data_IF_788498615791
#
_entry.id   IF_788498615791
#
_cell.length_a   1.000
_cell.length_b   1.000
_cell.length_c   1.000
_cell.angle_alpha   90.00
_cell.angle_beta   90.00
_cell.angle_gamma   90.00
#
_symmetry.space_group_name_H-M   'P 1'
#
loop_
_entity.id
_entity.type
_entity.pdbx_description
1 polymer ?
#
# COMPACT_ATOMS: atom_id res chain seq x y z
N UNK A 1 -4.13 -49.42 1.26
CA UNK A 1 -3.81 -47.46 0.77
C UNK A 1 -4.41 -47.08 -0.87
N UNK A 2 -5.18 -46.56 -0.90
CA UNK A 2 -5.82 -45.36 -2.59
C UNK A 2 -4.86 -44.27 -2.16
N UNK A 3 -4.33 -43.93 -2.82
CA UNK A 3 -3.60 -42.60 -3.05
C UNK A 3 -4.13 -41.48 -4.15
N UNK A 4 -4.24 -40.80 -3.87
CA UNK A 4 -5.38 -39.89 -4.14
C UNK A 4 -4.89 -38.53 -4.97
N UNK A 5 -4.35 -38.94 -6.07
CA UNK A 5 -3.11 -37.87 -6.85
C UNK A 5 -3.86 -35.80 -7.29
N UNK A 6 -5.31 -36.48 -7.34
CA UNK A 6 -5.43 -35.09 -7.46
C UNK A 6 -5.83 -34.21 -5.90
N UNK A 7 -5.97 -34.59 -4.93
CA UNK A 7 -6.18 -34.14 -3.43
C UNK A 7 -4.78 -33.61 -3.23
N UNK A 8 -3.53 -34.59 -3.17
CA UNK A 8 -2.45 -34.75 -2.81
C UNK A 8 -2.03 -33.14 -3.91
N UNK A 9 -2.09 -33.13 -5.12
CA UNK A 9 -2.21 -31.66 -5.96
C UNK A 9 -2.73 -30.51 -5.04
N UNK A 10 -3.67 -30.45 -4.92
CA UNK A 10 -4.31 -29.52 -3.85
C UNK A 10 -4.01 -29.38 -2.52
N UNK A 11 -3.47 -30.36 -1.70
CA UNK A 11 -2.54 -30.33 -0.75
C UNK A 11 -1.29 -29.02 -0.91
N UNK A 12 -0.05 -29.99 -1.83
CA UNK A 12 0.48 -29.24 -2.17
C UNK A 12 0.42 -27.71 -2.63
N UNK A 13 -0.67 -27.45 -3.12
CA UNK A 13 -1.03 -26.03 -3.61
C UNK A 13 -0.91 -25.26 -2.26
N UNK A 14 -1.78 -25.35 -1.70
CA UNK A 14 -2.00 -24.97 -0.23
C UNK A 14 -1.17 -24.81 1.10
N UNK A 15 -0.05 -25.80 0.92
CA UNK A 15 1.71 -25.52 1.50
C UNK A 15 2.16 -24.71 0.64
N UNK A 16 2.27 -24.83 -0.60
CA UNK A 16 2.83 -23.65 -1.26
C UNK A 16 2.24 -22.10 -1.13
N UNK A 17 1.18 -22.21 -0.60
CA UNK A 17 0.44 -20.16 -0.71
C UNK A 17 0.44 -20.16 0.79
N UNK A 18 0.77 -20.91 1.90
CA UNK A 18 1.17 -21.07 3.19
C UNK A 18 2.65 -20.73 3.23
N UNK A 19 3.43 -21.79 2.66
CA UNK A 19 4.71 -21.48 2.85
C UNK A 19 5.30 -20.13 1.93
N UNK A 20 4.77 -19.30 1.23
CA UNK A 20 4.95 -18.16 -0.04
C UNK A 20 4.43 -17.08 0.96
N UNK A 21 3.42 -17.13 1.73
CA UNK A 21 2.94 -16.28 2.14
C UNK A 21 4.02 -16.23 3.63
N UNK A 22 3.94 -16.95 4.55
CA UNK A 22 4.87 -17.01 5.88
C UNK A 22 6.61 -16.71 5.56
N UNK A 23 6.98 -16.76 3.84
CA UNK A 23 8.06 -16.47 3.77
C UNK A 23 8.00 -14.90 3.45
N UNK A 24 7.11 -14.19 2.79
CA UNK A 24 7.49 -12.40 2.72
C UNK A 24 6.87 -12.34 4.20
N UNK A 25 6.44 -12.83 5.12
CA UNK A 25 6.54 -12.30 6.54
C UNK A 25 7.69 -12.20 7.23
N UNK A 26 8.31 -13.78 7.04
CA UNK A 26 10.01 -13.74 7.90
C UNK A 26 10.82 -12.51 7.13
N UNK A 27 10.55 -12.49 5.74
CA UNK A 27 11.70 -11.64 5.23
C UNK A 27 11.22 -9.74 5.27
N UNK A 28 10.54 -9.88 5.92
CA UNK A 28 9.91 -8.34 6.31
C UNK A 28 9.27 -7.56 4.40
N UNK A 29 9.77 -8.42 3.85
CA UNK A 29 8.92 -8.09 2.30
C UNK A 29 7.92 -7.59 2.02
N UNK A 30 7.20 -7.89 2.95
CA UNK A 30 5.70 -8.23 2.89
C UNK A 30 4.72 -6.92 2.94
N UNK A 31 5.45 -5.82 3.74
CA UNK A 31 5.56 -4.83 3.69
C UNK A 31 5.63 -3.48 2.32
N UNK A 32 6.83 -4.32 1.04
CA UNK A 32 6.41 -3.97 0.23
C UNK A 32 5.81 -4.20 -0.88
N UNK A 33 4.40 -4.59 -0.51
CA UNK A 33 3.42 -5.12 -1.37
C UNK A 33 2.21 -4.21 -1.05
N UNK A 34 1.91 -4.67 0.86
CA UNK A 34 0.60 -4.47 1.61
C UNK A 34 0.65 -3.25 2.01
N UNK A 35 -0.23 -2.23 2.85
CA UNK A 35 -0.06 -1.53 3.66
C UNK A 35 -0.03 -2.50 5.22
N UNK A 36 1.40 -2.10 5.83
CA UNK A 36 1.30 -3.07 7.18
C UNK A 36 0.35 -3.12 8.01
N UNK A 37 -0.76 -2.33 7.62
CA UNK A 37 -2.21 -2.30 8.62
C UNK A 37 -2.86 -4.00 8.47
N UNK A 38 -2.58 -4.52 7.23
CA UNK A 38 -2.76 -5.57 6.48
C UNK A 38 -1.95 -7.18 7.42
N UNK A 39 -1.28 -6.28 7.66
CA UNK A 39 -0.06 -7.30 8.08
C UNK A 39 -0.76 -9.00 8.85
N UNK A 40 -2.06 -8.76 10.02
CA UNK A 40 -2.25 -9.67 11.02
C UNK A 40 -2.85 -10.13 10.20
N UNK A 41 -3.69 -9.76 9.07
CA UNK A 41 -4.54 -10.04 8.29
C UNK A 41 -3.89 -11.31 7.82
N UNK A 42 -3.24 -11.04 6.81
CA UNK A 42 -1.84 -11.94 6.20
C UNK A 42 -1.39 -13.29 7.08
N UNK A 43 -1.58 -12.73 8.29
CA UNK A 43 -0.87 -13.67 8.86
C UNK A 43 -1.69 -14.84 9.32
N UNK A 44 -3.04 -14.17 9.97
CA UNK A 44 -3.70 -15.07 9.72
C UNK A 44 -4.63 -16.25 8.10
N UNK A 45 -4.29 -15.44 7.28
CA UNK A 45 -4.29 -16.12 6.40
C UNK A 45 -3.53 -17.82 6.02
N UNK A 46 -2.10 -16.90 6.53
CA UNK A 46 -0.69 -18.09 6.20
C UNK A 46 -1.52 -18.98 7.16
N UNK A 47 -2.15 -18.84 8.41
CA UNK A 47 -2.20 -20.05 9.43
C UNK A 47 -3.51 -21.17 8.63
N UNK A 48 -4.33 -20.39 8.21
CA UNK A 48 -5.63 -20.62 7.67
C UNK A 48 -5.41 -21.65 6.65
N UNK A 49 -4.52 -20.85 5.48
CA UNK A 49 -3.90 -22.30 4.63
C UNK A 49 -3.31 -23.31 4.65
N UNK A 50 -2.48 -23.22 6.05
CA UNK A 50 -1.64 -24.45 6.73
C UNK A 50 -2.47 -25.34 7.23
N UNK A 51 -3.64 -24.44 7.88
CA UNK A 51 -5.07 -25.63 8.71
C UNK A 51 -5.78 -26.61 7.46
N UNK A 52 -6.37 -25.59 6.29
CA UNK A 52 -6.93 -26.44 5.27
C UNK A 52 -5.80 -28.12 4.58
N UNK A 53 -4.61 -27.28 4.40
CA UNK A 53 -3.70 -28.09 3.97
C UNK A 53 -3.22 -29.64 5.25
N UNK A 54 -3.53 -28.96 6.16
CA UNK A 54 -3.38 -30.41 7.16
C UNK A 54 -5.19 -31.36 6.96
N UNK A 55 -6.13 -30.41 7.05
CA UNK A 55 -7.38 -31.62 6.82
C UNK A 55 -7.00 -32.43 5.60
N UNK A 56 -6.71 -31.52 4.38
CA UNK A 56 -6.56 -32.12 2.94
C UNK A 56 -5.46 -33.11 2.93
N UNK A 57 -4.51 -33.40 3.91
CA UNK A 57 -3.88 -34.26 4.10
C UNK A 57 -4.08 -35.64 4.62
N UNK A 58 -5.26 -35.39 5.32
CA UNK A 58 -6.24 -36.56 5.25
C UNK A 58 -6.79 -36.80 4.76
N UNK A 59 -7.42 -36.37 3.44
CA UNK A 59 -7.95 -37.08 2.88
C UNK A 59 -7.40 -37.74 1.23
N UNK A 60 -5.79 -37.29 1.11
CA UNK A 60 -5.16 -37.99 0.17
C UNK A 60 -4.77 -38.79 0.79
N UNK A 61 -4.65 -39.56 2.07
CA UNK A 61 -4.49 -40.72 2.60
C UNK A 61 -5.72 -41.85 3.10
N UNK A 62 -6.65 -41.62 1.98
CA UNK A 62 -7.81 -42.83 2.57
C UNK A 62 -7.54 -44.06 2.98
N UNK A 63 -7.60 -44.12 4.45
CA UNK A 63 -7.48 -45.64 4.63
C UNK A 63 -8.84 -46.52 4.63
N UNK A 64 -9.24 -47.37 4.09
CA UNK A 64 -10.10 -48.06 3.04
C UNK A 64 -10.75 -48.67 4.34
N UNK A 65 -12.36 -48.20 4.87
CA UNK A 65 -13.04 -49.28 5.44
C UNK A 65 -14.08 -49.15 4.56
N UNK A 66 -14.63 -50.44 4.05
CA UNK A 66 -15.90 -51.16 4.04
C UNK A 66 -15.75 -51.95 4.36
N UNK A 67 -17.26 -52.59 4.86
CA UNK A 67 -18.40 -52.89 3.73
C UNK A 67 -19.56 -52.09 3.98
N UNK A 68 -20.15 -52.31 3.12
CA UNK A 68 -21.62 -52.07 2.69
C UNK A 68 -22.80 -52.17 3.80
N UNK A 69 -24.00 -51.00 3.75
CA UNK A 69 -25.45 -51.54 3.30
C UNK A 69 -25.95 -50.16 2.60
N UNK A 70 -26.86 -50.66 1.76
CA UNK A 70 -27.67 -49.61 1.22
C UNK A 70 -28.91 -49.32 1.72
N UNK A 71 -29.26 -48.41 2.14
CA UNK A 71 -31.03 -48.13 2.38
C UNK A 71 -31.74 -46.26 1.75
N UNK A 72 -32.60 -46.55 1.10
CA UNK A 72 -32.85 -45.27 0.17
C UNK A 72 -33.73 -44.70 1.21
N UNK A 73 -33.32 -43.79 1.02
CA UNK A 73 -34.92 -42.51 1.38
C UNK A 73 -33.96 -40.99 0.86
N UNK A 74 -34.61 -40.22 -0.22
CA UNK A 74 -35.37 -38.49 -0.21
C UNK A 74 -34.06 -37.82 -0.83
N UNK A 75 -34.07 -37.90 -1.76
CA UNK A 75 -33.26 -36.34 -2.76
C UNK A 75 -32.82 -35.97 -3.25
N UNK A 76 -32.16 -35.96 -4.34
CA UNK A 76 -31.35 -35.71 -5.61
C UNK A 76 -31.90 -35.68 -6.83
N UNK A 77 -32.33 -34.63 -7.52
CA UNK A 77 -31.87 -34.44 -8.68
C UNK A 77 -31.69 -33.37 -9.37
N UNK A 78 -30.50 -32.56 -9.01
CA UNK A 78 -30.10 -31.20 -9.20
C UNK A 78 -28.68 -31.73 -9.86
N UNK A 79 -28.66 -32.17 -11.29
CA UNK A 79 -27.54 -32.16 -12.18
C UNK A 79 -27.15 -31.08 -12.96
N UNK A 80 -26.20 -30.77 -11.74
CA UNK A 80 -24.85 -29.71 -12.50
C UNK A 80 -23.40 -29.84 -12.86
N UNK A 81 -23.42 -30.57 -13.40
CA UNK A 81 -22.48 -30.87 -14.62
C UNK A 81 -21.80 -29.71 -14.72
N UNK A 82 -20.58 -28.88 -14.56
CA UNK A 82 -20.35 -28.01 -15.83
C UNK A 82 -18.43 -28.93 -15.28
N UNK A 83 -18.43 -29.62 -16.19
CA UNK A 83 -17.26 -30.30 -16.44
C UNK A 83 -16.75 -29.67 -17.76
N UNK A 84 -15.96 -28.31 -17.86
CA UNK A 84 -15.11 -27.74 -18.66
C UNK A 84 -13.91 -27.08 -18.62
N UNK A 85 -13.49 -26.83 -17.33
CA UNK A 85 -12.39 -26.07 -17.36
C UNK A 85 -11.93 -26.05 -15.80
N UNK A 86 -11.76 -27.53 -15.51
CA UNK A 86 -11.02 -27.79 -14.24
C UNK A 86 -9.57 -27.52 -14.25
N UNK A 87 -8.68 -27.97 -15.00
CA UNK A 87 -7.26 -27.56 -15.35
C UNK A 87 -6.84 -25.92 -15.34
N UNK A 88 -7.82 -24.96 -15.86
CA UNK A 88 -7.21 -23.63 -16.22
C UNK A 88 -7.84 -23.29 -14.63
N UNK A 89 -8.47 -23.56 -13.62
CA UNK A 89 -8.47 -23.71 -12.53
C UNK A 89 -7.36 -23.70 -11.92
N UNK A 90 -6.52 -25.10 -11.89
CA UNK A 90 -4.90 -25.13 -11.34
C UNK A 90 -4.05 -23.93 -12.15
N UNK A 91 -3.96 -23.70 -13.94
CA UNK A 91 -3.40 -22.99 -14.01
C UNK A 91 -3.14 -21.36 -13.58
N UNK A 92 -4.36 -20.68 -13.24
CA UNK A 92 -4.68 -19.34 -12.11
C UNK A 92 -4.29 -19.49 -11.05
N UNK A 93 -3.93 -20.50 -10.00
CA UNK A 93 -3.88 -20.81 -9.15
C UNK A 93 -2.30 -21.54 -8.73
N UNK A 94 -1.47 -21.60 -9.96
CA UNK A 94 -0.04 -21.78 -10.33
C UNK A 94 0.42 -21.01 -10.54
N UNK A 95 0.01 -19.52 -11.27
CA UNK A 95 0.55 -18.50 -11.42
C UNK A 95 1.38 -17.66 -10.68
N UNK A 96 0.30 -17.14 -9.60
CA UNK A 96 0.67 -16.75 -8.34
C UNK A 96 1.45 -17.26 -7.33
N UNK A 97 1.67 -18.48 -7.32
CA UNK A 97 2.79 -18.85 -6.62
C UNK A 97 4.35 -18.91 -7.06
N UNK A 98 3.79 -19.30 -8.53
CA UNK A 98 5.19 -19.33 -9.21
C UNK A 98 5.66 -18.13 -9.24
N UNK A 99 4.95 -16.97 -9.50
CA UNK A 99 5.47 -15.77 -9.50
C UNK A 99 5.87 -15.27 -8.21
N UNK A 100 5.66 -15.86 -7.08
CA UNK A 100 5.87 -15.40 -5.74
C UNK A 100 6.71 -16.09 -5.08
N UNK A 101 7.42 -16.67 -5.63
CA UNK A 101 8.81 -17.77 -5.44
C UNK A 101 9.80 -17.48 -6.21
N UNK A 102 9.74 -17.27 -7.49
CA UNK A 102 10.56 -16.59 -8.70
C UNK A 102 11.01 -15.22 -8.68
N UNK A 103 9.60 -14.28 -8.15
CA UNK A 103 10.48 -12.85 -9.18
C UNK A 103 10.11 -12.45 -7.58
N UNK A 104 11.71 -11.60 -7.51
CA UNK A 104 12.44 -11.20 -6.68
C UNK A 104 11.27 -9.64 -6.14
N UNK A 105 10.95 -9.71 -5.16
CA UNK A 105 10.43 -8.45 -4.60
C UNK A 105 11.08 -6.99 -4.93
N UNK A 106 10.28 -6.68 -5.70
CA UNK A 106 11.35 -5.16 -6.31
C UNK A 106 9.87 -4.34 -5.88
N UNK A 107 10.54 -3.40 -4.90
CA UNK A 107 9.92 -2.41 -5.30
C UNK A 107 9.53 -1.46 -6.56
N UNK A 108 8.12 -0.38 -6.57
CA UNK A 108 7.88 0.72 -7.59
C UNK A 108 8.89 1.44 -8.08
N UNK A 109 9.17 1.98 -9.08
CA UNK A 109 9.97 2.70 -9.73
C UNK A 109 9.34 3.51 -10.25
N UNK A 110 10.80 4.86 -11.10
CA UNK A 110 10.44 5.93 -11.85
C UNK A 110 9.50 5.22 -12.87
N UNK A 111 9.76 4.13 -13.72
CA UNK A 111 8.91 3.73 -14.85
C UNK A 111 7.76 2.94 -15.09
N UNK A 112 7.33 2.58 -13.68
CA UNK A 112 5.83 2.66 -13.61
C UNK A 112 4.93 3.97 -13.03
N UNK A 113 5.65 4.78 -11.92
CA UNK A 113 5.36 5.66 -12.00
C UNK A 113 5.09 6.70 -13.57
N UNK A 114 5.72 6.76 -14.39
CA UNK A 114 5.47 7.85 -15.50
C UNK A 114 4.18 6.71 -15.96
N UNK A 115 4.13 5.18 -16.35
CA UNK A 115 3.07 4.83 -16.90
C UNK A 115 1.61 4.90 -16.07
N UNK A 116 1.88 5.31 -14.96
CA UNK A 116 0.75 6.21 -14.13
C UNK A 116 0.29 7.53 -14.54
N UNK A 117 1.39 8.40 -15.46
CA UNK A 117 1.09 9.49 -15.88
C UNK A 117 1.84 10.45 -14.55
N UNK A 118 2.66 10.27 -14.59
CA UNK A 118 3.42 11.23 -13.21
C UNK A 118 2.99 12.94 -13.28
N UNK A 119 3.14 13.06 -14.95
CA UNK A 119 3.05 14.75 -15.47
C UNK A 119 1.82 14.98 -15.05
N UNK A 120 0.58 13.93 -15.13
CA UNK A 120 -0.68 14.62 -15.08
C UNK A 120 -1.04 14.49 -13.42
N UNK A 121 -0.10 13.93 -12.73
CA UNK A 121 -0.36 13.38 -10.88
C UNK A 121 -0.56 15.38 -10.55
N UNK A 122 0.60 16.09 -11.40
CA UNK A 122 1.05 17.16 -10.44
C UNK A 122 -0.03 18.21 -10.67
N UNK A 123 -0.99 18.00 -12.07
CA UNK A 123 -2.02 18.93 -12.25
C UNK A 123 -3.36 18.47 -11.76
N UNK A 124 -3.55 17.59 -11.62
CA UNK A 124 -5.01 16.63 -11.49
C UNK A 124 -4.70 16.67 -9.98
N UNK A 125 -4.07 17.34 -9.27
CA UNK A 125 -3.74 17.21 -7.60
C UNK A 125 -4.59 18.06 -7.01
N UNK A 126 -4.92 19.40 -7.70
CA UNK A 126 -5.95 20.98 -7.68
C UNK A 126 -7.18 20.40 -7.12
N UNK A 127 -7.87 19.00 -7.05
CA UNK A 127 -9.64 18.71 -7.62
C UNK A 127 -9.16 17.49 -6.78
N UNK A 128 -8.78 16.76 -6.52
CA UNK A 128 -9.28 15.49 -5.03
C UNK A 128 -7.80 14.78 -4.90
N UNK A 129 -7.50 14.88 -3.78
CA UNK A 129 -6.18 14.34 -3.43
C UNK A 129 -6.82 12.72 -3.04
N UNK A 130 -6.44 11.55 -3.25
CA UNK A 130 -6.47 9.96 -2.99
C UNK A 130 -6.20 9.67 -1.56
N UNK A 131 -5.80 10.70 -0.78
CA UNK A 131 -5.34 10.87 0.48
C UNK A 131 -7.05 10.96 1.19
N UNK A 132 -7.70 12.47 0.57
CA UNK A 132 -8.80 12.86 1.10
C UNK A 132 -9.80 11.47 0.80
N UNK A 133 -10.32 11.13 -0.31
CA UNK A 133 -10.68 9.89 -0.79
C UNK A 133 -10.01 8.84 0.38
N UNK A 134 -9.41 8.42 0.59
CA UNK A 134 -8.88 7.72 1.37
C UNK A 134 -9.48 8.11 2.66
N UNK A 135 -9.10 9.02 3.05
CA UNK A 135 -10.19 9.42 4.65
C UNK A 135 -11.27 9.54 4.91
N UNK A 136 -11.95 10.28 3.63
CA UNK A 136 -13.24 10.22 3.48
C UNK A 136 -14.14 8.68 3.72
N UNK A 137 -13.47 7.76 2.99
CA UNK A 137 -14.09 6.44 2.75
C UNK A 137 -13.91 5.89 3.84
N UNK A 138 -12.35 5.90 4.80
CA UNK A 138 -12.14 5.23 6.10
C UNK A 138 -12.98 5.81 6.94
N UNK A 139 -13.53 6.86 7.22
CA UNK A 139 -14.58 7.58 7.95
C UNK A 139 -15.61 6.63 8.53
N UNK A 140 -15.33 6.04 9.51
CA UNK A 140 -16.79 5.51 10.36
C UNK A 140 -17.81 6.32 10.56
N UNK A 141 -18.55 6.31 9.27
CA UNK A 141 -19.71 6.82 10.18
C UNK A 141 -20.20 5.71 11.30
N UNK A 142 -19.83 6.22 12.40
CA UNK A 142 -20.77 5.33 13.42
C UNK A 142 -22.41 5.81 13.70
N UNK A 143 -23.08 5.49 12.91
CA UNK A 143 -24.73 6.07 13.29
C UNK A 143 -25.21 4.84 14.26
N UNK A 144 -25.39 5.33 15.57
CA UNK A 144 -25.89 4.97 16.79
C UNK A 144 -25.17 4.04 17.20
N UNK A 145 -24.72 4.49 18.57
CA UNK A 145 -25.00 3.91 19.87
C UNK A 145 -24.56 4.62 20.74
N UNK A 146 -25.61 5.12 21.81
CA UNK A 146 -25.42 5.69 23.19
C UNK A 146 -25.10 4.37 23.90
N UNK A 147 -23.78 4.08 24.84
CA UNK A 147 -22.98 3.25 25.35
C UNK A 147 -22.26 4.14 25.70
N UNK A 148 -22.02 4.40 27.32
CA UNK A 148 -21.40 4.84 27.92
C UNK A 148 -20.28 4.18 28.66
N UNK A 149 -19.80 3.49 27.83
CA UNK A 149 -18.64 2.56 28.36
C UNK A 149 -17.20 3.30 27.48
N UNK A 150 -16.10 3.42 27.90
CA UNK A 150 -15.05 4.21 28.01
C UNK A 150 -13.76 2.75 27.36
N UNK A 151 -13.69 2.90 25.92
CA UNK A 151 -12.64 2.10 25.34
C UNK A 151 -11.56 1.80 25.75
N UNK A 152 -11.72 0.98 26.06
CA UNK A 152 -9.88 0.26 26.82
C UNK A 152 -8.60 0.93 26.00
N UNK A 153 -8.02 2.14 26.60
CA UNK A 153 -6.53 2.45 25.98
C UNK A 153 -6.06 1.84 25.75
N UNK A 154 -5.86 0.36 25.79
CA UNK A 154 -5.13 -0.63 25.50
C UNK A 154 -4.96 -0.86 24.28
N UNK A 155 -6.14 -0.70 23.50
CA UNK A 155 -6.50 -1.09 22.40
C UNK A 155 -6.65 -0.50 21.29
N UNK A 156 -5.86 1.29 21.77
CA UNK A 156 -6.26 2.16 20.61
C UNK A 156 -3.98 2.36 20.60
N UNK A 157 -3.38 2.13 20.53
CA UNK A 157 -1.68 2.28 21.04
C UNK A 157 -1.33 1.46 19.65
N UNK A 158 -1.94 0.48 19.22
CA UNK A 158 -1.12 -0.50 18.41
C UNK A 158 -1.49 -0.20 16.79
N UNK A 159 -2.93 1.10 16.98
CA UNK A 159 -3.12 1.07 15.19
C UNK A 159 -3.15 2.76 15.15
N UNK A 160 -2.87 3.02 14.17
CA UNK A 160 -3.00 4.18 13.89
C UNK A 160 -4.24 4.73 13.38
N UNK A 161 -4.74 5.16 14.73
CA UNK A 161 -5.76 5.85 14.50
C UNK A 161 -5.94 7.09 15.56
N UNK A 162 -6.37 8.12 14.93
CA UNK A 162 -6.06 9.34 15.25
C UNK A 162 -7.54 9.86 15.32
N UNK A 163 -8.25 10.75 16.42
CA UNK A 163 -9.58 11.46 16.33
C UNK A 163 -9.36 12.39 15.21
N UNK A 164 -10.04 13.16 15.00
CA UNK A 164 -10.65 14.11 14.06
C UNK A 164 -9.53 15.08 14.42
N UNK A 165 -9.87 15.78 16.26
CA UNK A 165 -9.72 16.77 16.74
C UNK A 165 -8.15 16.72 17.30
N UNK A 166 -7.60 15.44 17.27
CA UNK A 166 -6.05 15.07 17.23
C UNK A 166 -5.65 15.69 15.99
N UNK A 167 -6.16 14.98 14.62
CA UNK A 167 -5.58 15.26 13.72
C UNK A 167 -5.01 16.94 13.09
N UNK A 168 -6.30 17.74 13.53
CA UNK A 168 -6.23 19.31 13.01
C UNK A 168 -5.22 20.02 14.36
N UNK A 169 -5.06 18.97 15.47
CA UNK A 169 -3.92 19.73 16.30
C UNK A 169 -3.24 19.60 15.53
N UNK A 170 -2.82 17.90 15.45
CA UNK A 170 -1.40 17.85 14.45
C UNK A 170 -0.71 18.54 13.46
N UNK A 171 -1.95 19.17 12.94
CA UNK A 171 -1.87 19.93 11.19
C UNK A 171 -1.55 21.39 11.92
N UNK A 172 -2.07 21.56 12.79
CA UNK A 172 -1.77 23.00 13.52
C UNK A 172 0.01 23.14 13.95
N UNK A 173 0.34 22.06 14.73
CA UNK A 173 1.89 22.25 15.61
C UNK A 173 2.66 21.82 14.08
N UNK A 174 2.18 21.21 13.35
CA UNK A 174 3.20 21.00 12.16
C UNK A 174 3.23 22.06 11.31
N UNK A 175 2.79 22.77 11.22
CA UNK A 175 2.49 24.33 10.54
C UNK A 175 3.58 25.10 11.14
N UNK A 176 3.81 25.26 12.57
CA UNK A 176 4.19 26.53 12.98
C UNK A 176 5.56 25.85 13.01
N UNK A 177 6.49 24.51 12.98
CA UNK A 177 7.76 24.22 12.86
C UNK A 177 8.39 25.42 11.68
N UNK A 178 9.78 25.83 12.01
CA UNK A 178 10.41 26.87 11.39
C UNK A 178 10.82 25.59 10.08
N UNK A 179 11.43 24.85 10.10
CA UNK A 179 11.72 23.63 8.92
C UNK A 179 10.68 22.71 8.68
N UNK A 180 9.72 22.31 7.37
CA UNK A 180 8.97 21.28 7.64
C UNK A 180 9.91 20.06 7.11
N UNK A 181 10.12 19.49 8.40
CA UNK A 181 10.66 17.37 8.21
C UNK A 181 9.75 17.02 7.79
N UNK A 182 9.67 16.17 6.61
CA UNK A 182 8.48 15.19 6.41
C UNK A 182 9.30 14.40 6.36
N UNK A 183 9.08 13.40 7.70
CA UNK A 183 9.23 11.90 8.09
C UNK A 183 7.98 11.13 7.25
N UNK A 184 8.48 10.03 7.41
CA UNK A 184 7.26 8.88 7.16
C UNK A 184 5.91 9.31 7.42
N UNK A 185 5.88 9.67 8.77
CA UNK A 185 4.75 9.87 9.01
C UNK A 185 3.98 10.75 8.82
N UNK A 186 4.47 12.40 9.04
CA UNK A 186 4.09 13.39 8.74
C UNK A 186 3.84 13.76 6.80
N UNK A 187 4.70 13.09 6.18
CA UNK A 187 4.55 13.53 5.03
C UNK A 187 3.44 13.48 4.15
N UNK A 188 2.36 12.62 4.42
CA UNK A 188 1.14 12.72 4.06
C UNK A 188 0.50 14.10 4.33
N UNK A 189 0.62 14.64 5.58
CA UNK A 189 -0.12 15.82 6.03
C UNK A 189 0.37 16.81 5.46
N UNK A 190 1.93 17.05 5.71
CA UNK A 190 2.73 18.28 4.71
C UNK A 190 2.38 18.51 3.00
N UNK A 191 1.89 17.14 2.38
CA UNK A 191 1.59 17.21 1.24
C UNK A 191 0.36 17.51 0.72
N UNK A 192 -0.48 17.41 1.41
CA UNK A 192 -1.66 17.39 1.78
C UNK A 192 -2.05 19.07 1.94
N UNK A 193 -0.97 19.50 2.88
CA UNK A 193 -1.64 20.89 3.75
C UNK A 193 -0.79 22.08 2.81
N UNK A 194 0.42 21.78 2.13
CA UNK A 194 1.39 22.60 1.31
C UNK A 194 0.54 22.59 -0.39
N UNK A 195 -0.53 21.20 -0.58
CA UNK A 195 -1.25 21.16 -1.85
C UNK A 195 -2.26 22.41 -1.65
N UNK A 196 -2.93 22.36 -0.64
CA UNK A 196 -4.39 22.56 -0.62
C UNK A 196 -4.26 24.25 0.46
N UNK A 197 -3.30 24.72 0.75
CA UNK A 197 -2.49 26.08 1.31
C UNK A 197 -1.63 26.58 1.10
N UNK A 198 -1.33 26.49 -0.40
CA UNK A 198 0.03 26.48 -0.98
C UNK A 198 0.82 28.15 -0.08
N UNK A 199 -0.67 29.31 0.00
CA UNK A 199 0.20 30.81 0.21
C UNK A 199 1.01 30.38 1.89
N UNK A 200 0.21 29.74 2.64
CA UNK A 200 0.80 29.76 4.23
C UNK A 200 2.66 28.95 4.22
N UNK A 201 2.62 28.48 3.24
CA UNK A 201 4.10 27.64 3.54
C UNK A 201 4.65 28.15 2.04
N UNK A 202 4.76 29.16 1.43
CA UNK A 202 5.53 30.38 0.75
C UNK A 202 7.00 30.69 1.69
N UNK A 203 8.00 30.54 1.09
CA UNK A 203 9.07 31.03 1.99
C UNK A 203 9.60 30.04 3.12
N UNK A 204 9.12 29.30 3.56
CA UNK A 204 9.18 27.92 4.26
C UNK A 204 10.51 27.19 3.80
N UNK A 205 11.27 26.67 4.69
CA UNK A 205 12.18 25.41 4.95
C UNK A 205 11.69 24.35 4.43
N UNK A 206 11.76 23.28 3.90
CA UNK A 206 11.39 21.72 3.82
C UNK A 206 12.43 20.81 3.55
N UNK A 207 12.52 19.44 4.29
CA UNK A 207 13.46 18.74 4.88
C UNK A 207 12.17 17.54 3.79
N UNK A 208 12.68 16.63 2.93
CA UNK A 208 11.94 15.64 2.39
C UNK A 208 12.92 14.53 1.72
N UNK A 209 12.70 13.44 1.99
CA UNK A 209 13.21 12.25 1.14
C UNK A 209 12.19 12.11 0.12
N UNK A 210 12.95 11.33 -1.28
CA UNK A 210 12.29 10.52 -2.03
C UNK A 210 13.16 10.32 -3.19
N UNK A 211 12.45 9.70 -4.68
CA UNK A 211 13.31 9.16 -5.25
C UNK A 211 12.75 10.13 -6.63
N UNK A 212 14.15 10.28 -7.37
CA UNK A 212 14.28 11.36 -8.66
C UNK A 212 13.37 10.55 -9.92
N UNK A 213 11.73 11.07 -9.92
CA UNK A 213 11.22 11.68 -10.77
C UNK A 213 11.54 12.24 -12.36
N UNK A 214 11.93 12.05 -13.44
CA UNK A 214 11.77 12.59 -14.44
C UNK A 214 10.63 12.75 -15.60
N UNK A 215 10.42 14.17 -16.55
CA UNK A 215 9.54 13.93 -17.59
C UNK A 215 10.01 14.34 -18.63
N UNK A 216 9.65 14.57 -19.54
CA UNK A 216 10.03 14.80 -21.25
C UNK A 216 9.31 16.58 -20.96
N UNK A 217 8.10 16.83 -20.48
CA UNK A 217 7.95 18.68 -20.23
C UNK A 217 7.98 19.42 -19.18
N UNK A 218 9.30 18.82 -18.47
CA UNK A 218 9.67 19.54 -17.49
C UNK A 218 11.10 19.91 -18.29
N UNK A 219 11.47 21.25 -17.57
CA UNK A 219 12.92 21.88 -18.06
C UNK A 219 13.95 20.75 -17.35
N UNK A 220 15.05 20.96 -18.00
CA UNK A 220 16.48 20.19 -17.69
C UNK A 220 16.58 20.60 -15.98
N UNK A 221 16.24 21.86 -15.22
CA UNK A 221 16.58 21.53 -14.00
C UNK A 221 15.40 21.01 -13.32
N UNK A 222 14.61 20.54 -13.80
CA UNK A 222 13.24 20.17 -12.85
C UNK A 222 12.93 19.01 -13.00
N UNK A 223 12.56 18.59 -11.72
CA UNK A 223 12.35 16.75 -11.02
C UNK A 223 11.06 17.02 -10.41
N UNK A 224 10.73 15.97 -10.18
CA UNK A 224 9.82 15.82 -8.89
C UNK A 224 10.63 14.96 -7.97
N UNK A 225 10.84 15.32 -6.89
CA UNK A 225 11.16 14.32 -5.90
C UNK A 225 10.10 13.51 -5.34
N UNK A 226 9.35 12.11 -4.90
CA UNK A 226 8.58 11.72 -4.98
C UNK A 226 8.34 10.69 -3.95
N UNK A 227 7.62 9.97 -3.52
CA UNK A 227 6.79 8.65 -3.18
C UNK A 227 6.02 7.92 -3.44
N UNK A 228 6.37 6.71 -3.38
CA UNK A 228 4.63 6.19 -3.58
C UNK A 228 3.68 6.11 -2.80
N UNK A 229 2.47 6.52 -2.48
CA UNK A 229 1.41 6.17 -1.54
C UNK A 229 0.75 4.64 -1.60
N UNK A 230 0.68 4.27 -0.47
CA UNK A 230 -0.09 2.86 -0.80
C UNK A 230 -1.41 3.22 0.27
N UNK A 231 -2.47 2.41 -0.34
CA UNK A 231 -3.77 2.99 0.63
C UNK A 231 -4.05 1.28 1.38
N UNK A 232 -4.15 0.48 0.24
CA UNK A 232 -4.55 -1.39 0.65
C UNK A 232 -3.25 -1.82 0.04
N UNK A 233 -2.76 -2.09 -1.09
CA UNK A 233 -1.44 -2.88 -1.84
C UNK A 233 -0.90 -1.72 -3.02
N UNK A 234 0.25 -2.63 -3.36
CA UNK A 234 0.64 -1.96 -4.46
C UNK A 234 0.24 -1.63 -5.86
N UNK A 235 -0.80 -2.57 -6.38
CA UNK A 235 -2.12 -2.35 -7.21
C UNK A 235 -2.68 -0.83 -7.23
N UNK A 236 -3.10 -0.21 -6.31
CA UNK A 236 -3.35 0.95 -5.50
C UNK A 236 -2.28 2.36 -5.38
N UNK A 237 -1.19 2.04 -5.92
CA UNK A 237 -0.09 2.83 -5.53
C UNK A 237 -0.44 4.30 -6.18
N UNK A 238 -0.24 5.72 -5.36
CA UNK A 238 -0.28 6.87 -6.25
C UNK A 238 1.38 7.64 -6.20
N UNK A 239 1.38 8.52 -6.98
CA UNK A 239 2.51 8.90 -6.83
C UNK A 239 2.12 10.65 -5.64
N UNK A 240 3.26 10.70 -4.69
CA UNK A 240 3.24 12.21 -4.22
C UNK A 240 4.51 12.20 -4.23
N UNK A 241 4.51 13.74 -4.58
CA UNK A 241 5.94 14.47 -4.62
C UNK A 241 5.46 15.83 -4.99
N UNK A 242 6.74 16.59 -4.40
CA UNK A 242 6.99 17.76 -5.13
C UNK A 242 8.13 18.40 -6.57
N UNK A 243 7.05 19.24 -7.05
CA UNK A 243 7.80 19.97 -8.75
C UNK A 243 9.52 20.57 -7.99
N UNK A 244 10.40 20.28 -8.19
CA UNK A 244 11.48 20.56 -7.46
C UNK A 244 12.75 21.51 -8.48
N UNK A 245 13.36 22.41 -8.51
CA UNK A 245 14.08 22.90 -9.29
C UNK A 245 15.80 23.45 -8.48
N UNK A 246 16.67 23.22 -9.58
CA UNK A 246 17.90 23.05 -9.27
C UNK A 246 18.97 22.87 -10.25
N UNK A 247 20.27 23.45 -10.13
CA UNK A 247 21.03 23.90 -11.23
C UNK A 247 21.94 22.01 -11.57
N UNK A 248 21.60 21.32 -10.34
CA UNK A 248 22.19 19.91 -10.47
C UNK A 248 21.03 18.65 -10.99
N UNK A 249 20.12 19.04 -11.00
CA UNK A 249 18.90 18.06 -11.71
C UNK A 249 19.78 17.74 -12.78
N UNK A 250 20.11 17.97 -13.94
CA UNK A 250 20.14 16.81 -15.07
C UNK A 250 20.92 16.04 -14.58
N UNK A 251 21.94 16.45 -13.48
CA UNK A 251 23.25 15.09 -13.16
C UNK A 251 22.58 13.69 -12.43
N UNK A 252 21.44 13.65 -12.03
CA UNK A 252 20.64 12.91 -11.06
C UNK A 252 19.94 11.77 -12.28
N UNK A 253 20.46 10.86 -11.93
CA UNK A 253 19.35 9.61 -12.77
C UNK A 253 18.15 9.42 -12.24
N UNK A 254 17.13 8.91 -12.99
CA UNK A 254 15.89 8.04 -12.05
C UNK A 254 15.80 7.54 -11.32
N UNK A 255 15.41 7.28 -10.33
CA UNK A 255 15.14 6.32 -8.95
C UNK A 255 15.93 6.40 -7.91
N UNK A 256 17.04 7.36 -8.27
CA UNK A 256 18.59 7.49 -7.36
C UNK A 256 17.44 8.55 -6.11
N UNK A 257 17.60 7.60 -4.57
CA UNK A 257 17.02 8.15 -3.24
C UNK A 257 17.95 9.59 -2.92
N UNK A 258 17.24 10.64 -2.93
CA UNK A 258 17.77 11.94 -2.28
C UNK A 258 17.29 12.42 -1.30
N UNK A 259 18.11 12.78 -0.29
CA UNK A 259 17.89 13.79 0.60
C UNK A 259 17.79 15.22 0.55
N UNK A 260 16.66 16.25 0.57
CA UNK A 260 17.02 17.29 0.24
C UNK A 260 16.24 18.26 0.97
N UNK A 261 16.80 19.53 0.91
CA UNK A 261 17.09 20.42 1.78
C UNK A 261 16.28 21.94 0.74
N UNK A 262 15.26 22.76 0.80
CA UNK A 262 14.72 23.99 -0.06
C UNK A 262 13.92 24.65 0.82
N UNK A 263 13.46 25.36 -0.23
CA UNK A 263 12.54 26.43 0.21
C UNK A 263 11.05 26.32 -1.09
N UNK A 264 9.96 26.55 0.11
CA UNK A 264 8.59 26.36 -0.84
C UNK A 264 8.38 27.81 -1.74
N UNK A 265 8.38 27.64 -3.07
CA UNK A 265 7.81 28.76 -3.50
C UNK A 265 6.47 28.37 -4.51
N UNK A 266 5.80 28.83 -5.44
CA UNK A 266 4.80 28.50 -6.31
C UNK A 266 5.55 29.24 -7.79
N UNK A 267 4.98 28.12 -8.40
CA UNK A 267 4.94 28.46 -9.98
C UNK A 267 3.64 28.12 -10.73
N UNK A 268 3.80 28.39 -12.04
CA UNK A 268 2.22 27.97 -12.62
C UNK A 268 2.69 26.88 -13.68
N UNK A 269 1.78 26.08 -13.88
CA UNK A 269 1.71 25.07 -15.05
C UNK A 269 1.25 24.87 -15.26
N UNK A 270 0.62 24.89 -17.26
CA UNK A 270 -0.50 24.57 -17.85
C UNK A 270 -1.32 25.84 -17.19
N UNK A 271 -1.31 27.30 -16.54
CA UNK A 271 -2.41 27.44 -15.74
C UNK A 271 -2.74 27.30 -14.63
N UNK A 272 -2.10 26.36 -13.60
CA UNK A 272 -2.26 25.92 -12.36
C UNK A 272 -1.58 26.26 -11.75
N UNK A 273 -1.87 27.11 -10.58
CA UNK A 273 -0.69 27.22 -9.50
C UNK A 273 -0.40 25.69 -8.71
N UNK A 274 0.93 25.87 -8.34
CA UNK A 274 1.61 24.58 -7.79
C UNK A 274 3.15 24.84 -6.89
N UNK A 275 3.36 23.99 -6.05
CA UNK A 275 3.92 24.20 -5.55
C UNK A 275 5.30 23.91 -5.58
N UNK A 276 6.44 24.62 -5.33
CA UNK A 276 7.70 24.39 -6.32
C UNK A 276 8.78 24.96 -4.95
N UNK A 277 9.42 23.29 -4.86
CA UNK A 277 10.74 23.67 -4.25
C UNK A 277 11.88 23.89 -4.86
N UNK A 278 12.56 25.17 -4.65
CA UNK A 278 14.38 25.18 -4.83
C UNK A 278 14.86 24.83 -3.84
N UNK A 279 15.59 23.95 -4.24
CA UNK A 279 16.88 23.58 -3.28
C UNK A 279 17.96 24.27 -3.25
N UNK A 280 18.40 24.19 -1.86
CA UNK A 280 19.56 24.81 -1.35
C UNK A 280 20.90 23.68 -1.06
N UNK A 281 20.04 22.54 -0.28
CA UNK A 281 21.50 21.65 -0.49
C UNK A 281 20.76 19.74 -0.58
N UNK A 282 21.29 19.05 -1.20
CA UNK A 282 21.43 17.50 -1.35
C UNK A 282 22.10 16.43 -0.94
N UNK A 283 21.54 15.56 -1.07
CA UNK A 283 22.51 14.19 -0.84
C UNK A 283 21.68 13.14 -0.84
N UNK A 284 22.42 12.04 -2.15
CA UNK A 284 22.00 10.88 -2.25
C UNK A 284 22.51 9.96 -0.95
N UNK A 285 21.40 9.51 -0.46
CA UNK A 285 20.98 8.08 0.59
C UNK A 285 20.44 6.81 -0.54
N UNK A 286 20.67 5.83 1.05
CA UNK A 286 20.06 4.54 0.20
C UNK A 286 18.55 4.70 0.21
N UNK A 287 18.43 3.79 -0.63
CA UNK A 287 16.61 3.53 -0.63
C UNK A 287 16.09 3.26 1.13
N UNK A 288 15.10 3.79 1.72
CA UNK A 288 14.53 3.87 2.65
C UNK A 288 14.13 2.21 3.16
N UNK A 289 13.93 1.68 4.23
CA UNK A 289 13.50 1.08 5.03
C UNK A 289 12.23 0.52 4.82
N UNK A 290 11.29 1.59 4.87
CA UNK A 290 10.00 2.31 4.08
C UNK A 290 9.78 2.87 3.17
N UNK A 291 9.89 2.18 1.70
CA UNK A 291 10.16 3.28 0.41
C UNK A 291 8.65 3.95 0.07
N UNK A 292 7.58 3.63 0.83
CA UNK A 292 6.09 3.75 0.40
C UNK A 292 5.52 4.87 1.73
N UNK A 293 4.39 5.29 1.68
CA UNK A 293 4.13 5.87 2.62
C UNK A 293 2.63 5.62 2.52
N UNK A 294 2.11 5.57 3.95
CA UNK A 294 0.51 5.32 4.28
C UNK A 294 -0.03 6.24 4.67
N UNK A 295 -0.92 6.33 4.28
CA UNK A 295 -2.42 7.52 5.29
C UNK A 295 -2.54 7.20 6.57
N UNK A 296 -2.84 8.42 7.04
CA UNK A 296 -3.29 7.85 8.89
C UNK A 296 -4.30 7.67 8.66
N UNK A 297 -5.34 6.80 9.87
CA UNK A 297 -6.45 6.32 9.49
C UNK A 297 -7.28 7.87 10.84
N UNK A 298 -8.65 8.45 10.35
CA UNK A 298 -9.19 9.11 11.55
C UNK A 298 -10.19 8.41 12.05
N UNK A 299 -10.68 8.65 13.22
CA UNK A 299 -11.83 8.16 13.94
C UNK A 299 -12.37 9.41 14.64
N UNK A 300 -13.71 9.37 14.30
CA UNK A 300 -14.71 10.15 14.65
C UNK A 300 -14.84 9.64 16.05
N UNK A 301 -14.91 10.64 16.44
CA UNK A 301 -15.01 10.58 18.46
C UNK A 301 -16.31 11.82 18.08
N UNK A 302 -17.36 11.53 18.40
CA UNK A 302 -18.93 12.45 18.88
C UNK A 302 -18.72 12.69 20.36
#
# INVERSE_FOLDING_TARGET
MKFHFQQALKALMLLAFSAMIASLHWTGELTKFINPKYESLSKTAAILFFVLFLVQLTRVISFSKSPHHCDHAGQACCSHHHHGYSWIAYLIIMTPILTGFFVPAKILDAAIADKKGGAFILTQQSQSSKIEDYLTSNETIDENIYDEHEADPRLLEEKQEMTKKQYERLKQQLSQKPILKMTDKDYTIYYEEINQNLVNYLGKKIQLKGFVLKEESFTEKQLVISRFLITHCVADASIVGFLTEFPEAPSLTEDTWIEVVGTISQTTYEGTSLPVIHIEDWVTIEQPESPYLYPINIRMSF
#
